data_IF_378463179083
#
_entry.id   IF_378463179083
#
_cell.length_a   1.000
_cell.length_b   1.000
_cell.length_c   1.000
_cell.angle_alpha   90.00
_cell.angle_beta   90.00
_cell.angle_gamma   90.00
#
_symmetry.space_group_name_H-M   'P 1'
#
loop_
_entity.id
_entity.type
_entity.pdbx_description
1 polymer ?
#
# COMPACT_ATOMS: atom_id res chain seq x y z
N UNK A 1 34.27 -15.46 -15.84
CA UNK A 1 34.41 -14.71 -14.72
C UNK A 1 33.11 -13.70 -15.04
N UNK A 2 32.52 -14.18 -16.21
CA UNK A 2 31.45 -13.31 -16.59
C UNK A 2 29.96 -13.30 -16.44
N UNK A 3 29.90 -14.63 -16.11
CA UNK A 3 28.68 -14.88 -15.18
C UNK A 3 28.32 -14.44 -14.26
N UNK A 4 29.21 -13.97 -12.99
CA UNK A 4 29.05 -13.80 -11.82
C UNK A 4 28.83 -12.22 -11.98
N UNK A 5 28.60 -11.13 -12.62
CA UNK A 5 27.89 -9.15 -12.87
C UNK A 5 26.27 -10.18 -13.76
N UNK A 6 26.08 -11.22 -13.89
CA UNK A 6 24.37 -11.36 -14.24
C UNK A 6 23.61 -11.68 -12.55
N UNK A 7 22.44 -11.44 -12.99
CA UNK A 7 21.21 -11.77 -12.26
C UNK A 7 20.77 -12.93 -11.93
N UNK A 8 21.97 -13.63 -12.58
CA UNK A 8 21.88 -15.31 -12.63
C UNK A 8 22.84 -15.73 -12.19
N UNK A 9 24.33 -14.90 -12.13
CA UNK A 9 25.11 -15.73 -11.69
C UNK A 9 25.27 -15.16 -10.19
N UNK A 10 25.05 -13.97 -9.71
CA UNK A 10 24.74 -13.57 -8.38
C UNK A 10 23.51 -14.89 -7.90
N UNK A 11 22.59 -14.41 -7.97
CA UNK A 11 22.02 -15.52 -7.46
C UNK A 11 21.94 -16.83 -7.29
N UNK A 12 23.45 -17.59 -8.27
CA UNK A 12 23.51 -19.01 -8.00
C UNK A 12 25.06 -18.86 -6.41
N UNK A 13 25.67 -17.80 -6.88
CA UNK A 13 26.85 -17.52 -6.25
C UNK A 13 25.53 -17.41 -4.35
N UNK A 14 24.78 -16.37 -4.37
CA UNK A 14 23.85 -16.62 -3.26
C UNK A 14 22.98 -17.95 -2.62
N UNK A 15 23.12 -18.79 -3.65
CA UNK A 15 22.49 -20.15 -3.48
C UNK A 15 23.53 -21.07 -2.83
N UNK A 16 24.68 -21.16 -3.47
CA UNK A 16 25.63 -21.92 -3.50
C UNK A 16 26.40 -21.83 -1.89
N UNK A 17 26.23 -20.25 -1.34
CA UNK A 17 26.23 -19.89 -0.16
C UNK A 17 25.82 -19.87 1.14
N UNK A 18 24.51 -20.61 0.77
CA UNK A 18 22.91 -20.68 1.79
C UNK A 18 22.29 -19.35 2.22
N UNK A 19 22.97 -18.29 1.67
CA UNK A 19 22.40 -17.07 1.72
C UNK A 19 21.02 -16.97 1.43
N UNK A 20 20.33 -17.64 0.62
CA UNK A 20 19.04 -17.46 0.01
C UNK A 20 18.51 -18.86 -0.42
N UNK A 21 17.53 -19.16 0.10
CA UNK A 21 16.65 -20.11 -0.74
C UNK A 21 16.97 -20.41 -2.19
N UNK A 22 16.74 -21.90 -2.52
CA UNK A 22 16.66 -22.23 -4.31
C UNK A 22 14.92 -21.72 -4.76
N UNK A 23 14.43 -21.37 -3.88
CA UNK A 23 13.66 -20.66 -4.77
C UNK A 23 13.46 -18.95 -4.88
N UNK A 24 14.15 -18.40 -4.03
CA UNK A 24 14.86 -16.89 -4.34
C UNK A 24 15.35 -16.60 -5.53
N UNK A 25 15.07 -15.90 -6.75
CA UNK A 25 16.00 -15.34 -7.75
C UNK A 25 15.81 -13.37 -7.12
N UNK A 26 16.98 -13.20 -7.40
CA UNK A 26 17.43 -12.02 -7.11
C UNK A 26 17.15 -10.74 -8.19
N UNK A 27 16.94 -9.86 -8.50
CA UNK A 27 16.65 -8.99 -9.76
C UNK A 27 16.89 -7.33 -9.51
N UNK A 28 16.90 -6.90 -8.77
CA UNK A 28 17.06 -5.69 -8.54
C UNK A 28 17.99 -5.36 -7.28
N UNK A 29 18.56 -3.77 -6.83
CA UNK A 29 19.18 -3.58 -5.69
C UNK A 29 18.58 -2.30 -5.42
N UNK A 30 18.50 -2.25 -4.35
CA UNK A 30 17.95 -0.34 -3.35
C UNK A 30 17.87 -0.06 -2.06
N UNK A 31 17.68 0.40 -1.59
CA UNK A 31 17.12 0.90 -0.27
C UNK A 31 15.60 1.30 -0.14
N UNK A 32 15.33 0.68 1.23
CA UNK A 32 13.99 0.76 2.04
C UNK A 32 13.91 1.71 2.87
N UNK A 33 12.74 2.82 3.07
CA UNK A 33 12.52 4.25 4.32
C UNK A 33 13.50 4.05 5.10
N UNK A 34 13.41 3.45 5.54
CA UNK A 34 14.82 3.29 6.74
C UNK A 34 16.17 3.52 6.31
N UNK A 35 16.71 3.50 5.28
CA UNK A 35 17.61 4.00 4.10
C UNK A 35 18.61 2.79 4.43
N UNK A 36 17.86 1.46 4.86
CA UNK A 36 18.89 0.03 4.64
C UNK A 36 18.99 -0.54 3.25
N UNK A 37 20.66 -0.89 3.27
CA UNK A 37 20.98 -1.59 1.83
C UNK A 37 20.19 -2.62 1.74
N UNK A 38 19.64 -3.21 0.20
CA UNK A 38 19.22 -4.61 0.23
C UNK A 38 18.84 -4.59 -1.40
N UNK A 39 18.65 -5.80 -1.57
CA UNK A 39 18.04 -6.82 -2.37
C UNK A 39 16.75 -7.02 -3.02
N UNK A 40 16.36 -7.04 -4.02
CA UNK A 40 14.90 -7.38 -4.46
C UNK A 40 14.57 -8.61 -5.25
N UNK A 41 14.02 -9.39 -4.50
CA UNK A 41 14.03 -10.63 -5.04
C UNK A 41 12.79 -11.20 -5.40
N UNK A 42 12.30 -12.01 -5.95
CA UNK A 42 11.38 -13.17 -6.26
C UNK A 42 11.41 -14.47 -5.81
N UNK A 43 10.27 -14.86 -4.60
CA UNK A 43 10.39 -16.00 -4.64
C UNK A 43 9.18 -17.06 -5.83
N UNK A 44 10.44 -17.73 -6.31
CA UNK A 44 9.31 -18.50 -8.10
C UNK A 44 8.26 -19.66 -7.74
N UNK A 45 7.99 -19.68 -6.60
CA UNK A 45 7.14 -20.62 -6.09
C UNK A 45 5.82 -19.80 -6.03
N UNK A 46 5.63 -18.77 -5.33
CA UNK A 46 4.75 -17.78 -4.67
C UNK A 46 4.65 -16.69 -5.80
N UNK A 47 5.73 -16.53 -6.01
CA UNK A 47 5.70 -15.16 -7.13
C UNK A 47 5.30 -14.19 -6.30
N UNK A 48 5.50 -13.99 -5.13
CA UNK A 48 5.76 -12.76 -4.05
C UNK A 48 6.92 -12.50 -4.56
N UNK A 49 6.91 -11.05 -3.92
CA UNK A 49 8.58 -10.12 -3.87
C UNK A 49 8.69 -9.55 -2.71
N UNK A 50 9.71 -9.99 -2.27
CA UNK A 50 10.28 -9.35 -1.22
C UNK A 50 11.83 -8.43 -1.06
N UNK A 51 11.85 -8.11 0.16
CA UNK A 51 13.47 -6.53 0.31
C UNK A 51 13.92 -7.72 1.30
N UNK A 52 15.15 -8.23 0.91
CA UNK A 52 15.80 -8.81 1.53
C UNK A 52 17.30 -7.45 2.49
N UNK A 53 16.95 -7.09 3.24
CA UNK A 53 18.32 -6.45 3.84
C UNK A 53 19.64 -6.72 4.25
N UNK A 54 20.72 -6.26 3.26
CA UNK A 54 21.98 -6.68 3.73
C UNK A 54 22.22 -6.55 5.48
N UNK A 55 22.90 -7.52 6.03
CA UNK A 55 23.81 -7.33 7.22
C UNK A 55 24.92 -7.73 7.43
N UNK A 56 25.60 -7.64 6.34
CA UNK A 56 26.57 -8.64 6.58
C UNK A 56 27.18 -9.14 5.06
N UNK A 57 28.29 -9.76 4.97
CA UNK A 57 29.14 -10.71 4.00
C UNK A 57 29.46 -12.19 4.77
N UNK A 58 29.00 -13.15 3.90
CA UNK A 58 29.34 -14.51 3.79
C UNK A 58 31.15 -14.53 3.84
N UNK A 59 31.75 -14.94 4.92
CA UNK A 59 33.15 -15.06 4.97
C UNK A 59 33.68 -16.19 3.74
N UNK A 60 34.72 -15.58 3.13
CA UNK A 60 35.14 -16.36 2.07
C UNK A 60 34.72 -16.46 0.74
N UNK A 61 33.38 -15.62 0.70
CA UNK A 61 32.52 -15.77 -0.69
C UNK A 61 31.93 -13.93 -0.90
N UNK A 62 31.25 -13.83 -2.24
CA UNK A 62 31.31 -12.66 -2.46
C UNK A 62 29.45 -12.32 -1.88
N UNK A 63 28.67 -13.57 -1.61
CA UNK A 63 27.47 -13.25 -0.80
C UNK A 63 27.10 -12.70 0.27
N UNK A 64 26.00 -12.19 0.72
CA UNK A 64 25.40 -10.85 1.18
C UNK A 64 24.72 -12.14 2.22
N UNK A 65 25.32 -11.87 3.58
CA UNK A 65 24.11 -12.36 4.88
C UNK A 65 22.95 -10.99 4.62
N UNK A 66 21.42 -11.86 4.85
CA UNK A 66 20.38 -11.04 5.01
C UNK A 66 19.46 -11.09 6.24
N UNK A 67 18.97 -10.44 6.50
CA UNK A 67 17.55 -10.08 7.40
C UNK A 67 16.73 -10.69 7.24
N UNK A 68 15.69 -10.89 7.76
CA UNK A 68 14.33 -11.85 7.69
C UNK A 68 13.65 -10.84 6.33
N UNK A 69 12.97 -11.76 5.66
CA UNK A 69 12.89 -10.95 4.54
C UNK A 69 11.29 -9.99 4.60
N UNK A 70 11.20 -8.92 4.06
CA UNK A 70 10.42 -8.00 4.56
C UNK A 70 9.19 -7.97 3.13
N UNK A 71 8.02 -8.67 3.10
CA UNK A 71 7.41 -8.65 1.80
C UNK A 71 6.90 -7.54 1.67
N UNK A 72 7.42 -6.98 0.02
CA UNK A 72 6.91 -5.79 -0.38
C UNK A 72 5.93 -5.86 -1.42
N UNK A 73 5.35 -6.97 -2.04
CA UNK A 73 4.66 -6.85 -3.95
C UNK A 73 3.94 -8.63 -3.47
N UNK A 74 2.76 -8.96 -3.19
CA UNK A 74 2.51 -10.26 -3.62
C UNK A 74 2.38 -11.28 -4.66
N UNK A 75 2.73 -10.49 -5.60
CA UNK A 75 3.09 -10.99 -7.01
C UNK A 75 3.85 -9.70 -7.83
N UNK A 76 4.79 -10.72 -8.88
CA UNK A 76 5.66 -9.31 -9.47
C UNK A 76 5.00 -8.30 -10.47
N UNK A 77 3.52 -8.89 -10.70
CA UNK A 77 2.84 -8.03 -11.73
C UNK A 77 2.14 -6.71 -10.60
N UNK A 78 1.75 -6.85 -9.46
CA UNK A 78 1.64 -5.92 -8.60
C UNK A 78 2.57 -5.24 -7.86
N UNK A 79 4.10 -6.15 -7.90
CA UNK A 79 5.47 -4.92 -7.96
C UNK A 79 5.48 -3.47 -8.80
N UNK A 80 5.24 -4.41 -10.26
CA UNK A 80 5.77 -3.57 -11.27
C UNK A 80 4.06 -2.53 -11.49
N UNK A 81 3.44 -2.85 -11.20
CA UNK A 81 2.02 -2.06 -11.41
C UNK A 81 2.15 -0.93 -10.12
N UNK A 82 2.77 -1.00 -9.08
CA UNK A 82 3.52 0.08 -8.37
C UNK A 82 4.76 0.47 -8.39
N UNK A 83 5.62 0.46 -9.50
CA UNK A 83 6.94 1.30 -9.13
C UNK A 83 6.38 2.68 -9.67
N UNK A 84 7.10 3.54 -9.36
CA UNK A 84 6.89 4.84 -9.81
C UNK A 84 8.28 5.51 -9.94
N UNK A 85 8.55 6.14 -10.91
CA UNK A 85 9.59 6.30 -11.67
C UNK A 85 9.94 7.98 -10.84
N UNK A 86 10.95 8.33 -10.29
CA UNK A 86 11.15 9.64 -9.27
C UNK A 86 12.23 10.16 -10.96
N UNK A 87 11.63 11.29 -10.95
CA UNK A 87 12.55 12.55 -12.12
C UNK A 87 13.62 12.12 -11.71
N UNK A 88 14.57 12.00 -12.73
CA UNK A 88 16.37 12.30 -12.47
C UNK A 88 16.39 13.73 -11.79
N UNK A 89 16.15 13.79 -10.24
CA UNK A 89 16.77 15.10 -10.62
C UNK A 89 18.33 15.41 -10.13
N UNK A 90 18.42 16.09 -11.01
CA UNK A 90 20.25 16.31 -11.36
C UNK A 90 20.82 16.33 -9.73
N UNK A 91 21.87 15.75 -9.76
CA UNK A 91 22.27 14.96 -8.20
C UNK A 91 23.10 16.34 -7.38
N UNK A 92 22.33 17.35 -7.28
CA UNK A 92 22.80 18.66 -6.68
C UNK A 92 21.88 19.39 -5.65
N UNK A 93 20.75 18.78 -5.80
CA UNK A 93 20.07 18.94 -4.28
C UNK A 93 19.44 17.71 -3.59
N UNK A 94 20.33 17.77 -2.95
CA UNK A 94 19.66 16.70 -1.59
C UNK A 94 19.24 17.88 -1.36
N UNK A 95 17.71 18.39 -1.54
CA UNK A 95 16.55 18.47 -0.86
C UNK A 95 16.53 17.59 0.54
N UNK A 96 16.48 17.70 1.16
CA UNK A 96 16.28 16.63 2.72
C UNK A 96 14.96 16.42 2.37
N UNK A 97 14.23 15.53 1.79
CA UNK A 97 12.90 14.86 1.77
C UNK A 97 12.89 14.00 3.32
N UNK A 98 12.20 15.44 4.24
CA UNK A 98 12.17 15.05 5.54
C UNK A 98 10.85 13.87 5.25
N UNK A 99 11.34 12.97 5.05
CA UNK A 99 10.69 11.56 5.67
C UNK A 99 10.38 11.79 6.98
N UNK A 100 8.88 12.20 7.42
CA UNK A 100 8.60 12.12 8.03
C UNK A 100 7.83 10.69 9.02
N UNK A 101 8.60 10.16 9.82
CA UNK A 101 8.42 8.66 10.55
C UNK A 101 7.36 8.55 10.77
N UNK A 102 6.36 7.82 9.64
CA UNK A 102 5.48 7.72 9.95
C UNK A 102 5.25 6.06 10.64
N UNK A 103 4.00 5.90 11.57
CA UNK A 103 3.76 4.74 12.19
C UNK A 103 2.59 4.04 11.75
N UNK A 104 2.53 2.36 11.43
CA UNK A 104 1.13 1.99 11.68
C UNK A 104 0.22 2.12 12.52
N UNK A 105 -0.96 2.46 12.65
CA UNK A 105 -2.26 2.53 13.69
C UNK A 105 -2.54 1.30 14.12
N UNK A 106 -2.32 1.53 15.87
CA UNK A 106 -3.61 0.62 16.02
C UNK A 106 -4.97 0.76 15.96
N UNK A 107 -5.58 -0.36 16.09
CA UNK A 107 -7.12 -0.77 15.19
C UNK A 107 -8.06 -1.06 16.81
N UNK A 108 -9.01 0.22 16.74
CA UNK A 108 -9.45 -0.68 17.96
C UNK A 108 -11.29 -0.53 17.05
N UNK A 109 -12.24 -1.07 18.16
CA UNK A 109 -13.45 -1.73 17.56
C UNK A 109 -14.00 -2.26 15.69
N UNK A 110 -12.93 -3.08 15.52
CA UNK A 110 -12.87 -3.96 14.64
C UNK A 110 -13.94 -4.88 14.63
N UNK A 111 -14.36 -5.38 13.30
CA UNK A 111 -15.46 -6.51 13.27
C UNK A 111 -14.83 -7.73 13.53
N UNK A 112 -15.96 -8.73 13.31
CA UNK A 112 -15.20 -10.12 13.03
C UNK A 112 -14.00 -10.15 12.17
N UNK A 113 -12.94 -11.25 13.07
CA UNK A 113 -12.02 -11.68 11.54
C UNK A 113 -12.60 -12.09 10.88
N UNK A 114 -12.19 -11.99 9.51
CA UNK A 114 -11.95 -12.72 8.22
C UNK A 114 -11.60 -13.36 7.56
N UNK A 115 -11.55 -14.64 6.92
CA UNK A 115 -10.99 -15.94 6.30
C UNK A 115 -10.74 -15.18 4.61
N UNK A 116 -9.89 -15.88 4.19
CA UNK A 116 -9.17 -15.93 2.56
C UNK A 116 -10.49 -15.86 1.91
N UNK A 117 -11.56 -16.82 2.31
CA UNK A 117 -12.41 -17.14 1.38
C UNK A 117 -13.17 -15.88 2.07
N UNK A 118 -13.86 -15.07 2.64
CA UNK A 118 -14.16 -14.00 2.68
C UNK A 118 -13.88 -12.41 1.95
N UNK A 119 -12.22 -12.48 1.77
CA UNK A 119 -11.91 -11.40 1.23
C UNK A 119 -12.04 -11.79 -0.62
N UNK A 120 -12.17 -13.42 -0.95
CA UNK A 120 -12.20 -13.75 -2.52
C UNK A 120 -13.87 -13.21 -2.43
N UNK A 121 -14.74 -13.39 -1.81
CA UNK A 121 -16.42 -13.40 -1.67
C UNK A 121 -16.47 -11.90 -2.07
N UNK A 122 -15.98 -11.08 -1.62
CA UNK A 122 -15.63 -9.83 -1.30
C UNK A 122 -15.43 -8.95 -2.40
N UNK A 123 -14.30 -9.81 -3.09
CA UNK A 123 -13.53 -9.36 -4.55
C UNK A 123 -14.80 -9.48 -5.65
N UNK A 124 -15.69 -11.00 -5.47
CA UNK A 124 -15.73 -11.59 -6.73
C UNK A 124 -17.42 -10.81 -6.39
N UNK A 125 -18.37 -10.16 -5.25
CA UNK A 125 -19.16 -9.25 -4.95
C UNK A 125 -19.47 -7.89 -5.68
N UNK A 126 -18.53 -7.19 -5.08
CA UNK A 126 -18.13 -6.19 -5.81
C UNK A 126 -17.40 -6.30 -7.56
N UNK A 127 -16.84 -7.29 -8.12
CA UNK A 127 -16.33 -7.67 -9.28
C UNK A 127 -14.83 -6.83 -9.02
N UNK A 128 -14.09 -6.24 -8.14
CA UNK A 128 -12.84 -5.57 -7.72
C UNK A 128 -11.49 -6.16 -7.66
N UNK A 129 -10.66 -6.13 -7.65
CA UNK A 129 -9.70 -6.97 -7.08
C UNK A 129 -8.59 -5.69 -6.17
N UNK A 130 -8.34 -6.00 -4.85
CA UNK A 130 -7.69 -5.16 -3.84
C UNK A 130 -6.12 -5.68 -4.11
N UNK A 131 -5.25 -4.74 -3.62
CA UNK A 131 -3.68 -4.89 -2.91
C UNK A 131 -3.34 -6.18 -2.15
N UNK A 132 -2.60 -6.51 -2.30
CA UNK A 132 -2.54 -7.97 -1.29
C UNK A 132 -2.37 -7.28 -0.17
N UNK A 133 -1.45 -5.88 0.03
CA UNK A 133 -1.35 -5.56 1.76
C UNK A 133 -2.20 -5.30 2.21
N UNK A 134 -3.67 -4.74 1.21
CA UNK A 134 -5.14 -4.39 1.79
C UNK A 134 -5.88 -5.73 2.25
N UNK A 135 -5.40 -6.69 1.71
CA UNK A 135 -5.63 -7.96 1.99
C UNK A 135 -5.25 -8.40 3.09
N UNK A 136 -4.10 -8.54 3.46
CA UNK A 136 -3.33 -8.63 4.90
C UNK A 136 -4.17 -7.99 6.09
N UNK A 137 -4.31 -6.44 5.25
CA UNK A 137 -4.43 -5.83 6.40
C UNK A 137 -6.16 -6.21 7.37
N UNK A 138 -6.99 -6.76 6.12
CA UNK A 138 -8.26 -6.89 6.47
C UNK A 138 -8.36 -8.20 7.56
N UNK A 139 -6.94 -8.86 6.48
CA UNK A 139 -7.53 -10.73 7.80
C UNK A 139 -6.38 -10.19 8.95
N UNK A 140 -6.14 -9.44 9.37
CA UNK A 140 -5.40 -9.08 10.40
C UNK A 140 -6.96 -7.86 11.45
N UNK A 141 -7.33 -6.92 10.96
CA UNK A 141 -8.29 -5.96 11.11
C UNK A 141 -9.40 -5.73 10.58
N UNK A 142 -10.56 -5.97 10.15
CA UNK A 142 -11.64 -5.90 9.96
C UNK A 142 -12.15 -4.85 10.22
N UNK A 143 -11.76 -3.34 9.49
CA UNK A 143 -12.37 -1.88 9.79
C UNK A 143 -11.59 -1.64 11.13
N UNK A 144 -12.16 -0.55 11.65
CA UNK A 144 -12.21 0.30 13.42
C UNK A 144 -11.46 1.24 12.91
N UNK A 145 -10.87 1.73 14.14
CA UNK A 145 -10.69 3.15 14.31
C UNK A 145 -9.68 3.14 14.64
N UNK A 146 -8.68 4.10 14.13
CA UNK A 146 -7.53 4.10 13.81
C UNK A 146 -6.51 5.12 15.40
N UNK A 147 -5.65 4.57 15.83
CA UNK A 147 -4.60 5.07 16.75
C UNK A 147 -3.54 5.25 16.48
N UNK A 148 -2.35 6.26 16.14
CA UNK A 148 -3.07 7.69 15.78
C UNK A 148 -4.13 7.83 14.22
N UNK A 149 -4.69 8.97 14.12
CA UNK A 149 -5.72 9.16 13.39
C UNK A 149 -4.94 10.13 12.07
N UNK A 150 -4.21 10.49 12.31
CA UNK A 150 -3.93 11.82 11.33
C UNK A 150 -2.74 11.48 10.34
N UNK A 151 -3.22 11.77 8.88
CA UNK A 151 -2.28 10.95 8.26
C UNK A 151 -1.32 12.19 7.27
N UNK A 152 -0.47 12.22 6.81
CA UNK A 152 0.20 13.14 6.07
C UNK A 152 -0.13 12.89 4.57
N UNK A 153 -0.83 13.79 3.46
CA UNK A 153 -0.88 13.26 2.35
C UNK A 153 0.88 13.36 1.32
N UNK A 154 0.94 12.30 0.31
CA UNK A 154 2.14 12.73 -0.46
C UNK A 154 2.61 13.86 -0.84
N UNK A 155 1.25 14.29 -1.27
CA UNK A 155 1.06 15.47 -2.19
C UNK A 155 1.60 17.10 -0.60
N UNK A 156 2.68 17.34 -1.08
CA UNK A 156 3.40 18.02 -0.13
C UNK A 156 2.62 19.43 -0.21
N UNK A 157 1.88 19.97 -1.04
CA UNK A 157 0.97 21.23 -0.93
C UNK A 157 -0.20 20.73 -0.24
N UNK A 158 -0.94 19.29 0.57
CA UNK A 158 -1.97 19.50 1.18
C UNK A 158 -1.63 19.07 2.63
N UNK A 159 -2.26 19.51 3.84
CA UNK A 159 -2.60 19.80 5.05
C UNK A 159 -2.98 17.93 5.49
N UNK A 160 -2.00 17.79 6.40
CA UNK A 160 -2.32 16.67 7.05
C UNK A 160 -4.11 16.27 7.06
N UNK A 161 -4.66 15.14 7.58
CA UNK A 161 -6.06 14.43 7.06
C UNK A 161 -6.18 13.30 8.10
N UNK A 162 -7.35 13.83 8.78
CA UNK A 162 -8.08 12.62 9.93
C UNK A 162 -8.05 11.08 8.72
N UNK A 163 -8.23 10.53 9.41
CA UNK A 163 -8.43 8.82 9.40
C UNK A 163 -9.31 8.35 10.47
N UNK A 164 -10.84 9.22 10.63
CA UNK A 164 -11.69 8.61 11.52
C UNK A 164 -12.26 6.86 11.66
N UNK A 165 -12.24 6.52 10.94
CA UNK A 165 -12.63 4.54 10.52
C UNK A 165 -11.66 4.26 9.58
N UNK A 166 -12.03 3.06 9.76
CA UNK A 166 -11.86 2.06 8.21
C UNK A 166 -12.95 1.43 8.42
N UNK A 167 -13.77 0.97 6.88
CA UNK A 167 -15.14 0.54 7.00
C UNK A 167 -14.75 -1.05 6.88
N UNK A 168 -15.54 -1.73 7.78
CA UNK A 168 -15.17 -3.69 7.79
C UNK A 168 -15.99 -4.10 6.26
N UNK A 169 -15.46 -5.20 6.29
CA UNK A 169 -16.04 -6.11 4.99
C UNK A 169 -16.79 -7.14 5.58
N UNK A 170 -17.85 -7.76 4.83
CA UNK A 170 -18.97 -8.58 5.29
C UNK A 170 -19.45 -8.75 6.64
N UNK A 171 -19.66 -7.89 7.51
CA UNK A 171 -20.08 -7.45 8.83
C UNK A 171 -19.67 -6.41 9.10
N UNK A 172 -21.18 -5.26 9.58
CA UNK A 172 -21.01 -4.42 9.87
C UNK A 172 -20.84 -4.24 11.16
N UNK A 173 -20.23 -3.27 11.91
CA UNK A 173 -19.64 -2.36 13.43
C UNK A 173 -21.94 -1.70 13.76
N UNK A 174 -21.51 -1.42 15.27
CA UNK A 174 -22.80 -0.29 15.55
C UNK A 174 -22.10 0.64 15.20
N UNK A 175 -20.66 1.00 14.36
CA UNK A 175 -20.83 2.36 14.12
C UNK A 175 -20.59 2.72 13.02
N UNK A 176 -20.16 1.61 11.46
CA UNK A 176 -19.95 1.63 10.72
C UNK A 176 -20.64 0.28 10.42
N UNK A 177 -21.15 0.61 8.47
CA UNK A 177 -21.71 0.06 7.48
C UNK A 177 -20.47 -0.61 6.77
N UNK A 178 -20.29 -1.51 6.17
CA UNK A 178 -19.48 -1.90 5.42
C UNK A 178 -18.92 -1.30 3.93
N UNK A 179 -18.28 -1.86 3.64
CA UNK A 179 -17.56 -1.60 2.12
C UNK A 179 -18.66 -1.94 0.90
N UNK A 180 -19.11 -3.07 0.81
CA UNK A 180 -19.95 -3.27 0.23
C UNK A 180 -20.84 -2.91 -0.09
N UNK A 181 -21.49 -2.12 0.84
CA UNK A 181 -22.79 -1.94 1.34
C UNK A 181 -22.51 0.12 0.61
N UNK A 182 -21.74 0.34 1.31
CA UNK A 182 -21.43 1.84 0.72
C UNK A 182 -20.74 1.99 -0.65
N UNK A 183 -19.81 1.18 -1.25
CA UNK A 183 -19.63 1.14 -2.61
C UNK A 183 -20.81 0.86 -2.98
N UNK A 184 -21.88 -0.25 -3.31
CA UNK A 184 -23.13 -0.38 -4.04
C UNK A 184 -23.69 0.92 -3.92
N UNK A 185 -23.97 1.34 -2.46
CA UNK A 185 -25.01 2.62 -2.69
C UNK A 185 -23.91 3.82 -3.33
N UNK A 186 -23.31 4.13 -3.05
CA UNK A 186 -22.69 5.25 -4.04
C UNK A 186 -22.36 5.13 -5.60
N UNK A 187 -21.73 3.90 -5.68
CA UNK A 187 -21.99 3.43 -7.46
C UNK A 187 -23.43 3.49 -8.01
N UNK A 188 -24.51 3.36 -6.88
CA UNK A 188 -25.58 3.19 -7.51
C UNK A 188 -26.04 4.56 -7.94
N UNK A 189 -26.26 5.08 -7.36
CA UNK A 189 -26.99 6.72 -7.16
C UNK A 189 -25.85 7.36 -7.55
N UNK A 190 -24.87 6.89 -8.37
CA UNK A 190 -23.65 7.76 -9.16
C UNK A 190 -23.29 8.98 -8.68
N UNK A 191 -22.68 8.93 -7.39
CA UNK A 191 -22.17 9.63 -6.44
C UNK A 191 -20.88 9.38 -6.37
N UNK A 192 -20.10 8.66 -6.70
CA UNK A 192 -18.52 8.31 -6.57
C UNK A 192 -18.26 7.70 -7.42
N UNK A 193 -17.28 7.58 -8.82
CA UNK A 193 -17.01 7.09 -9.81
C UNK A 193 -16.85 5.56 -9.31
N UNK A 194 -16.97 4.63 -9.93
CA UNK A 194 -17.30 2.71 -10.09
C UNK A 194 -15.50 2.68 -10.11
N UNK A 195 -14.95 3.33 -10.40
CA UNK A 195 -13.55 3.09 -10.05
C UNK A 195 -12.56 3.35 -8.87
N UNK A 196 -13.26 4.30 -8.29
CA UNK A 196 -12.82 4.23 -6.80
C UNK A 196 -13.69 3.68 -5.55
N UNK A 197 -13.01 2.75 -4.59
CA UNK A 197 -13.71 1.78 -4.07
C UNK A 197 -13.39 2.64 -2.61
N UNK A 198 -14.30 3.06 -1.52
CA UNK A 198 -14.74 3.43 -0.25
C UNK A 198 -13.77 2.37 0.87
N UNK A 199 -12.96 2.62 1.51
CA UNK A 199 -12.33 1.77 2.17
C UNK A 199 -12.15 2.35 4.33
N UNK A 200 -12.30 4.13 3.99
CA UNK A 200 -12.30 5.02 4.78
C UNK A 200 -12.92 6.14 5.05
N UNK A 201 -13.32 7.03 5.98
CA UNK A 201 -13.79 7.75 5.98
C UNK A 201 -13.32 8.93 7.08
N UNK A 202 -13.53 10.23 6.79
CA UNK A 202 -13.08 11.10 7.89
C UNK A 202 -14.47 11.73 8.50
N UNK A 203 -14.29 11.97 10.11
CA UNK A 203 -15.69 12.96 11.11
C UNK A 203 -16.70 13.60 10.34
N UNK A 204 -16.08 14.21 8.52
CA UNK A 204 -16.94 15.07 8.20
C UNK A 204 -17.64 14.23 6.95
N UNK A 205 -17.03 12.74 6.86
CA UNK A 205 -17.94 12.39 5.75
C UNK A 205 -17.51 11.86 4.31
N UNK A 206 -16.76 12.64 4.48
CA UNK A 206 -15.54 12.16 3.06
C UNK A 206 -15.07 11.13 2.99
N UNK A 207 -14.42 10.22 1.83
CA UNK A 207 -14.16 9.13 1.89
C UNK A 207 -12.60 8.91 1.32
N UNK A 208 -11.88 7.92 1.84
CA UNK A 208 -10.31 7.29 1.34
C UNK A 208 -11.00 6.18 0.70
N UNK A 209 -10.28 6.25 -0.91
CA UNK A 209 -10.95 5.61 -1.82
C UNK A 209 -9.70 4.75 -1.62
N UNK A 210 -9.93 3.54 -2.99
CA UNK A 210 -8.76 2.93 -3.53
C UNK A 210 -9.28 2.81 -5.07
N UNK A 211 -8.60 3.69 -5.79
CA UNK A 211 -8.27 3.25 -7.37
C UNK A 211 -8.16 2.22 -7.97
N UNK A 212 -9.21 1.92 -8.64
CA UNK A 212 -9.07 0.08 -8.89
C UNK A 212 -8.00 0.11 -10.52
N UNK A 213 -7.76 1.22 -10.77
CA UNK A 213 -7.26 1.09 -11.92
C UNK A 213 -5.49 0.64 -11.36
N UNK A 214 -5.23 1.86 -10.71
CA UNK A 214 -3.69 2.23 -10.55
C UNK A 214 -3.66 1.97 -9.12
N UNK A 215 -4.37 1.70 -8.56
CA UNK A 215 -4.07 1.17 -7.15
C UNK A 215 -3.54 2.31 -5.76
N UNK A 216 -3.68 3.58 -6.52
CA UNK A 216 -3.23 4.61 -5.75
C UNK A 216 -4.62 4.95 -4.97
N UNK A 217 -4.16 5.46 -3.33
CA UNK A 217 -5.40 6.43 -2.14
C UNK A 217 -5.85 7.59 -2.92
N UNK A 218 -6.92 7.96 -2.58
CA UNK A 218 -7.60 9.46 -3.23
C UNK A 218 -8.21 9.07 -2.23
N UNK A 219 -8.89 10.84 -1.53
CA UNK A 219 -9.80 11.21 -0.69
C UNK A 219 -10.81 12.09 -1.64
N UNK A 220 -11.68 11.35 -1.37
CA UNK A 220 -12.47 11.90 -2.12
C UNK A 220 -14.19 13.05 -1.39
N UNK A 221 -14.52 13.85 -1.73
CA UNK A 221 -14.66 15.07 -1.20
C UNK A 221 -16.18 15.10 -1.49
N UNK A 222 -17.11 14.69 -0.68
CA UNK A 222 -18.64 14.80 -0.70
C UNK A 222 -19.07 15.64 -0.58
N UNK A 223 -18.88 16.84 0.23
CA UNK A 223 -19.56 18.37 0.11
C UNK A 223 -19.00 19.62 -0.78
N UNK A 224 -18.00 18.98 -1.62
CA UNK A 224 -18.06 20.14 -2.85
C UNK A 224 -18.72 20.12 -3.79
N UNK A 225 -19.90 20.07 -4.25
CA UNK A 225 -20.84 19.80 -5.23
C UNK A 225 -21.18 20.89 -5.65
N UNK A 226 -20.32 20.96 -6.92
CA UNK A 226 -20.78 22.10 -7.81
C UNK A 226 -22.71 21.68 -9.08
N UNK A 227 -23.87 22.15 -8.81
CA UNK A 227 -24.89 21.68 -9.62
C UNK A 227 -24.80 22.40 -10.52
N UNK A 228 -24.30 23.29 -10.88
CA UNK A 228 -24.04 24.00 -12.29
C UNK A 228 -22.41 23.33 -13.14
N UNK A 229 -21.85 22.46 -12.70
CA UNK A 229 -20.44 21.77 -13.65
C UNK A 229 -21.39 20.41 -13.96
N UNK A 230 -20.43 19.91 -15.10
CA UNK A 230 -20.82 18.28 -15.32
C UNK A 230 -20.15 17.50 -14.29
N UNK A 231 -21.10 16.52 -14.00
CA UNK A 231 -20.49 15.19 -13.18
C UNK A 231 -19.60 14.80 -13.17
N UNK A 232 -18.33 14.57 -14.64
CA UNK A 232 -17.72 14.48 -14.69
C UNK A 232 -16.21 15.33 -14.09
N UNK A 233 -16.48 16.37 -14.23
CA UNK A 233 -15.54 17.81 -13.94
C UNK A 233 -16.04 17.90 -12.25
N UNK A 234 -16.54 17.54 -11.51
CA UNK A 234 -17.00 17.07 -9.71
C UNK A 234 -16.54 16.06 -9.39
N UNK A 235 -16.46 14.87 -10.55
CA UNK A 235 -15.45 13.44 -9.98
C UNK A 235 -14.04 14.25 -10.06
N UNK A 236 -13.52 14.49 -10.96
CA UNK A 236 -12.05 15.05 -11.21
C UNK A 236 -11.93 16.12 -10.24
N UNK A 237 -11.98 16.76 -9.71
CA UNK A 237 -12.00 17.96 -8.67
C UNK A 237 -11.79 17.67 -7.30
N UNK A 238 -13.22 16.58 -7.07
CA UNK A 238 -13.47 16.31 -5.64
C UNK A 238 -12.69 15.22 -5.43
N UNK A 239 -11.72 14.82 -6.06
CA UNK A 239 -10.75 13.42 -5.90
C UNK A 239 -9.18 14.38 -5.82
N UNK A 240 -8.92 14.33 -4.73
CA UNK A 240 -7.30 14.46 -4.39
C UNK A 240 -6.33 13.35 -4.05
N UNK A 241 -5.02 13.29 -4.81
CA UNK A 241 -4.31 12.30 -4.62
C UNK A 241 -3.77 12.15 -3.11
N UNK A 242 -3.37 11.39 -2.27
CA UNK A 242 -3.28 11.15 -1.03
C UNK A 242 -1.89 10.00 -1.07
N UNK A 243 -1.68 8.83 -1.54
CA UNK A 243 -0.66 7.97 -1.59
C UNK A 243 -0.64 6.98 -2.53
N UNK A 244 0.34 6.83 -2.97
CA UNK A 244 0.75 5.65 -4.45
C UNK A 244 0.51 4.33 -3.70
N UNK A 245 0.11 4.38 -2.75
CA UNK A 245 -0.11 2.42 -2.61
C UNK A 245 -0.78 2.64 -1.17
N UNK A 246 -2.15 1.58 -0.86
CA UNK A 246 -2.67 1.33 0.10
C UNK A 246 -1.06 0.89 1.82
N UNK A 247 0.23 0.39 1.45
CA UNK A 247 0.81 0.16 2.07
C UNK A 247 1.51 1.10 2.16
N UNK A 248 2.01 2.34 1.66
CA UNK A 248 2.52 3.48 1.91
C UNK A 248 1.63 4.00 2.63
N UNK A 249 0.05 4.12 2.63
CA UNK A 249 -0.90 5.27 3.49
C UNK A 249 -0.85 4.36 4.90
N UNK A 250 -1.11 2.66 5.06
CA UNK A 250 -1.00 2.29 6.41
C UNK A 250 0.07 2.72 7.20
N UNK A 251 1.67 2.69 6.30
CA UNK A 251 2.31 2.77 7.62
C UNK A 251 2.98 4.67 7.41
N UNK A 252 1.83 5.63 7.07
CA UNK A 252 2.31 6.74 7.32
C UNK A 252 1.64 7.88 8.33
N UNK A 253 1.10 7.20 9.28
CA UNK A 253 0.15 7.79 10.27
C UNK A 253 1.36 8.29 11.14
N UNK A 254 0.65 9.41 11.41
CA UNK A 254 1.88 10.45 12.43
C UNK A 254 0.91 10.80 13.69
N UNK A 255 2.05 10.55 14.77
CA UNK A 255 1.28 10.60 15.89
C UNK A 255 1.02 12.39 16.25
N UNK A 256 -0.38 12.54 16.78
CA UNK A 256 -0.51 13.78 17.17
C UNK A 256 0.60 14.49 17.91
N UNK A 257 1.25 15.17 18.05
CA UNK A 257 2.50 16.10 18.47
C UNK A 257 1.33 16.76 19.86
N UNK A 258 1.33 16.52 20.96
CA UNK A 258 1.35 16.99 22.20
C UNK A 258 1.60 18.21 22.25
#
# INVERSE_FOLDING_TARGET
>A
NALFHTVEGETLEHRSSNSISDNILLFASGHNNLRNIGVIAINIKNRAVYFYKIIGFVKNSDAFIFDEPQLIADSIDDFFNNLVAFPKIEEEQQTEIIEIEGVMPELSDCSASLTKEDIKNFEVELNVKIPAGMKNFYLKFNGGMPSPYCFQPQDEDLDWVEINAFFPIKERTNAFETIEVIAKDMWSRNLMPSNLLPFAMDSGGNYYALNLKNKKIYYYLTDEWDENASREYNFETNTRYIAQSFNYFINHFIEEEE
#
